data_IF_680123322786
#
_entry.id   IF_680123322786
#
_cell.length_a   1.000
_cell.length_b   1.000
_cell.length_c   1.000
_cell.angle_alpha   90.00
_cell.angle_beta   90.00
_cell.angle_gamma   90.00
#
_symmetry.space_group_name_H-M   'P 1'
#
loop_
_entity.id
_entity.type
_entity.pdbx_description
1 polymer ?
#
# COMPACT_ATOMS: atom_id res chain seq x y z
N UNK A 1 7.21 22.52 3.76
CA UNK A 1 6.37 21.17 4.28
C UNK A 1 4.95 21.30 4.18
N UNK A 2 3.83 20.35 3.64
CA UNK A 2 2.51 20.33 3.55
C UNK A 2 1.71 19.66 4.90
N UNK A 3 1.08 19.88 5.10
CA UNK A 3 0.14 18.70 6.32
C UNK A 3 -1.01 18.91 5.64
N UNK A 4 -1.82 19.35 4.73
CA UNK A 4 -3.33 18.65 4.21
C UNK A 4 -3.00 18.40 2.43
N UNK A 5 -4.03 17.47 2.07
CA UNK A 5 -3.95 17.49 0.77
C UNK A 5 -4.31 18.39 0.09
N UNK A 6 -4.68 19.36 0.56
CA UNK A 6 -5.24 21.02 0.34
C UNK A 6 -3.83 21.47 -0.32
N UNK A 7 -3.09 21.97 1.03
CA UNK A 7 -1.51 22.54 1.29
C UNK A 7 -0.73 21.85 -0.09
N UNK A 8 -0.24 20.42 -0.29
CA UNK A 8 0.27 20.08 -1.11
C UNK A 8 -0.63 19.74 -2.34
N UNK A 9 -2.21 19.89 -2.79
CA UNK A 9 -2.03 20.40 -4.02
C UNK A 9 -1.96 21.83 -4.47
N UNK A 10 -2.00 23.22 -3.58
CA UNK A 10 -1.70 24.30 -3.54
C UNK A 10 -0.09 24.89 -3.51
N UNK A 11 0.66 23.59 -3.33
CA UNK A 11 2.07 24.09 -2.72
C UNK A 11 2.77 23.13 -4.53
N UNK A 12 1.67 22.71 -4.92
CA UNK A 12 2.10 21.39 -6.23
C UNK A 12 2.69 22.43 -7.63
N UNK A 13 1.73 23.17 -6.72
CA UNK A 13 1.50 24.48 -8.55
C UNK A 13 2.83 25.22 -8.83
N UNK A 14 3.58 25.28 -7.16
CA UNK A 14 5.12 25.66 -7.48
C UNK A 14 6.16 24.80 -8.25
N UNK A 15 5.75 23.58 -8.64
CA UNK A 15 6.34 22.58 -8.94
C UNK A 15 6.18 21.91 -10.20
N UNK A 16 7.31 21.59 -10.94
CA UNK A 16 7.09 20.61 -12.54
C UNK A 16 6.01 18.98 -12.06
N UNK A 17 5.88 18.83 -10.37
CA UNK A 17 5.32 18.06 -10.39
C UNK A 17 5.19 17.65 -8.71
N UNK A 18 4.03 17.09 -8.12
CA UNK A 18 4.49 16.80 -6.68
C UNK A 18 5.51 15.42 -5.98
N UNK A 19 6.18 14.79 -7.08
CA UNK A 19 7.28 14.18 -6.85
C UNK A 19 8.22 14.90 -6.52
N UNK A 20 8.29 16.10 -7.91
CA UNK A 20 9.15 17.01 -7.64
C UNK A 20 9.17 18.01 -6.45
N UNK A 21 7.95 18.36 -5.72
CA UNK A 21 7.62 19.29 -4.59
C UNK A 21 8.59 17.92 -3.79
N UNK A 22 8.23 16.69 -3.68
CA UNK A 22 8.31 15.72 -2.15
C UNK A 22 10.10 15.76 -2.28
N UNK A 23 10.64 15.77 -3.38
CA UNK A 23 12.26 15.99 -3.57
C UNK A 23 12.21 16.82 -3.23
N UNK A 24 12.04 18.00 -3.16
CA UNK A 24 12.28 19.17 -2.79
C UNK A 24 12.36 19.50 -0.85
N UNK A 25 11.03 18.91 -0.58
CA UNK A 25 10.83 18.83 0.74
C UNK A 25 11.82 17.71 1.51
N UNK A 26 11.97 16.36 1.28
CA UNK A 26 13.06 15.83 1.70
C UNK A 26 14.49 16.45 1.66
N UNK A 27 15.01 16.96 0.74
CA UNK A 27 16.00 17.84 0.89
C UNK A 27 16.08 18.92 1.69
N UNK A 28 14.82 19.83 1.69
CA UNK A 28 15.00 21.31 2.70
C UNK A 28 15.00 20.52 4.31
N UNK A 29 14.57 19.20 4.76
CA UNK A 29 14.27 18.30 5.91
C UNK A 29 15.40 17.37 5.86
N UNK A 30 16.57 16.82 5.10
CA UNK A 30 17.69 16.60 5.64
C UNK A 30 18.85 17.36 5.35
N UNK A 31 19.98 16.44 5.95
CA UNK A 31 21.09 17.14 5.03
C UNK A 31 21.79 16.73 3.71
N UNK A 32 20.85 16.02 2.61
CA UNK A 32 20.85 15.33 1.51
C UNK A 32 21.00 16.16 0.76
N UNK A 33 21.62 15.77 -0.78
CA UNK A 33 21.30 16.69 -1.98
C UNK A 33 20.16 16.17 -2.75
N UNK A 34 19.19 16.58 -3.85
CA UNK A 34 18.46 15.70 -4.74
C UNK A 34 19.02 14.25 -5.07
N UNK A 35 20.24 14.12 -5.43
CA UNK A 35 20.99 13.36 -6.56
C UNK A 35 21.64 12.01 -4.78
N UNK A 36 21.50 12.49 -3.57
CA UNK A 36 21.09 11.23 -2.67
C UNK A 36 20.21 11.14 -2.38
N UNK A 37 18.68 11.69 -2.16
CA UNK A 37 17.74 11.55 -2.09
C UNK A 37 16.67 10.07 -2.93
N UNK A 38 17.44 11.14 -4.33
CA UNK A 38 16.79 10.19 -5.40
C UNK A 38 18.04 8.64 -5.71
N UNK A 39 18.79 8.95 -5.17
CA UNK A 39 19.53 6.98 -5.39
C UNK A 39 19.06 6.35 -4.13
N UNK A 40 18.75 7.04 -2.97
CA UNK A 40 18.54 5.94 -1.42
C UNK A 40 17.01 5.86 -2.04
N UNK A 41 15.98 6.59 -2.78
CA UNK A 41 14.57 6.05 -3.22
C UNK A 41 14.93 4.61 -4.80
N UNK A 42 16.16 4.94 -5.31
CA UNK A 42 16.32 3.56 -6.70
C UNK A 42 16.67 2.43 -5.35
N UNK A 43 17.46 2.78 -4.62
CA UNK A 43 17.80 1.51 -3.62
C UNK A 43 15.82 0.71 -3.46
N UNK A 44 15.12 2.00 -2.69
CA UNK A 44 13.93 0.93 -2.44
C UNK A 44 13.42 0.44 -3.65
N UNK A 45 13.16 1.02 -4.63
CA UNK A 45 12.90 0.43 -5.84
C UNK A 45 13.41 -0.89 -6.18
N UNK A 46 14.72 -1.12 -6.10
CA UNK A 46 15.31 -2.33 -6.66
C UNK A 46 14.96 -3.40 -5.69
N UNK A 47 14.90 -2.85 -4.28
CA UNK A 47 14.36 -4.17 -3.17
C UNK A 47 12.57 -4.11 -3.21
N UNK A 48 12.00 -3.61 -3.73
CA UNK A 48 10.29 -3.90 -4.46
C UNK A 48 10.86 -5.01 -5.39
N UNK A 49 11.49 -4.54 -6.65
CA UNK A 49 11.58 -5.69 -7.76
C UNK A 49 11.88 -6.78 -7.27
N UNK A 50 13.23 -6.82 -6.30
CA UNK A 50 13.78 -8.17 -5.89
C UNK A 50 12.71 -8.47 -5.06
N UNK A 51 11.83 -8.35 -4.49
CA UNK A 51 10.88 -8.82 -3.73
C UNK A 51 9.72 -9.56 -4.09
N UNK A 52 9.26 -8.80 -5.09
CA UNK A 52 8.11 -9.37 -6.48
C UNK A 52 8.97 -10.80 -7.01
N UNK A 53 9.98 -10.60 -7.60
CA UNK A 53 10.75 -11.91 -8.61
C UNK A 53 10.60 -12.46 -7.64
N UNK A 54 11.15 -12.60 -6.35
CA UNK A 54 11.48 -13.83 -5.54
C UNK A 54 10.19 -14.61 -4.81
N UNK A 55 9.13 -13.75 -4.72
CA UNK A 55 7.99 -13.96 -4.15
C UNK A 55 6.98 -14.98 -5.43
N UNK A 56 7.07 -14.34 -6.77
CA UNK A 56 6.56 -14.99 -8.22
C UNK A 56 7.14 -16.58 -7.88
N UNK A 57 8.68 -16.58 -7.68
CA UNK A 57 9.57 -17.86 -7.93
C UNK A 57 9.05 -19.08 -6.98
N UNK A 58 8.39 -18.70 -5.96
CA UNK A 58 7.58 -19.77 -5.02
C UNK A 58 8.48 -19.47 -3.32
N UNK A 59 7.93 -18.85 -2.65
CA UNK A 59 8.02 -18.96 -0.98
C UNK A 59 7.46 -19.17 -0.24
N UNK A 60 7.87 -19.90 1.28
CA UNK A 60 6.72 -20.08 2.35
C UNK A 60 7.33 -19.56 3.50
N UNK A 61 6.58 -19.03 4.31
CA UNK A 61 6.66 -18.27 5.55
C UNK A 61 7.60 -19.10 6.36
N UNK A 62 8.03 -18.60 7.84
CA UNK A 62 8.45 -19.84 8.70
C UNK A 62 7.60 -20.76 9.10
N UNK A 63 6.04 -20.41 9.23
CA UNK A 63 5.20 -20.82 10.31
C UNK A 63 4.32 -22.36 9.16
N UNK A 64 4.49 -21.40 7.37
CA UNK A 64 3.83 -22.40 6.65
C UNK A 64 2.79 -21.93 6.92
N UNK A 65 2.06 -20.94 7.44
CA UNK A 65 0.64 -20.29 7.35
C UNK A 65 0.41 -20.04 5.86
N UNK A 66 1.44 -19.28 5.47
CA UNK A 66 1.49 -18.37 3.84
C UNK A 66 2.57 -19.29 2.75
N UNK A 67 2.51 -19.09 1.72
CA UNK A 67 3.02 -19.12 0.05
C UNK A 67 3.24 -19.92 -0.64
N UNK A 68 3.63 -19.31 -1.44
CA UNK A 68 3.21 -19.93 -3.13
C UNK A 68 2.04 -19.84 -3.92
N UNK A 69 1.46 -19.15 -2.93
CA UNK A 69 -0.10 -18.17 -3.56
C UNK A 69 0.42 -17.21 -5.18
N UNK A 70 1.70 -16.57 -4.67
CA UNK A 70 2.06 -15.79 -5.51
C UNK A 70 2.21 -16.37 -7.21
N UNK A 71 2.91 -17.43 -6.67
CA UNK A 71 3.31 -18.74 -7.94
C UNK A 71 2.23 -19.16 -8.47
N UNK A 72 0.90 -19.32 -7.60
CA UNK A 72 -0.56 -20.05 -8.32
C UNK A 72 -1.34 -19.01 -9.15
N UNK A 73 -0.96 -17.63 -8.56
CA UNK A 73 -1.54 -16.03 -9.10
C UNK A 73 -1.14 -16.42 -10.51
N UNK A 74 0.76 -16.48 -10.48
CA UNK A 74 1.25 -16.51 -11.57
C UNK A 74 0.74 -17.10 -12.86
N UNK A 75 0.76 -18.06 -12.74
CA UNK A 75 0.26 -19.39 -13.43
C UNK A 75 -1.16 -19.49 -14.05
N UNK A 76 -1.84 -18.54 -12.88
CA UNK A 76 -3.80 -18.59 -13.55
C UNK A 76 -3.35 -16.82 -14.15
N UNK A 77 -2.68 -15.87 -13.96
CA UNK A 77 -2.45 -14.84 -15.07
C UNK A 77 -2.31 -15.45 -16.18
N UNK A 78 -1.36 -16.45 -16.47
CA UNK A 78 -0.59 -16.83 -17.43
C UNK A 78 -1.36 -17.89 -18.58
N UNK A 79 -2.54 -18.44 -17.48
CA UNK A 79 -3.45 -19.68 -18.58
C UNK A 79 -4.41 -18.66 -18.64
N UNK A 80 -4.51 -17.20 -18.86
CA UNK A 80 -5.86 -16.37 -19.50
C UNK A 80 -7.01 -16.48 -19.28
N UNK A 81 -7.06 -17.43 -17.96
CA UNK A 81 -8.49 -17.69 -17.46
C UNK A 81 -9.51 -16.84 -16.50
N UNK A 82 -8.36 -15.71 -16.21
CA UNK A 82 -8.78 -14.52 -14.90
C UNK A 82 -10.31 -14.29 -15.82
N UNK A 83 -11.10 -13.97 -14.44
CA UNK A 83 -12.04 -12.68 -15.00
C UNK A 83 -12.08 -10.96 -14.38
N UNK A 84 -10.90 -10.96 -13.34
CA UNK A 84 -10.29 -9.75 -13.48
C UNK A 84 -9.57 -9.03 -14.23
N UNK A 85 -9.02 -7.97 -14.43
CA UNK A 85 -8.71 -7.46 -15.58
C UNK A 85 -7.17 -7.70 -15.39
N UNK A 86 -6.50 -7.86 -16.42
CA UNK A 86 -5.22 -8.71 -16.74
C UNK A 86 -4.22 -7.62 -15.75
N UNK A 87 -4.37 -6.22 -15.88
CA UNK A 87 -3.54 -5.03 -14.79
C UNK A 87 -3.90 -5.41 -13.42
N UNK A 88 -4.75 -5.32 -12.94
CA UNK A 88 -5.51 -6.01 -11.56
C UNK A 88 -4.81 -7.02 -10.99
N UNK A 89 -5.38 -7.98 -12.03
CA UNK A 89 -4.48 -9.34 -11.37
C UNK A 89 -2.94 -9.44 -11.21
N UNK A 90 -2.36 -8.52 -11.91
CA UNK A 90 -0.78 -8.90 -11.65
C UNK A 90 -0.46 -7.81 -11.10
N UNK A 91 -1.21 -6.85 -10.64
CA UNK A 91 -0.70 -6.33 -9.48
C UNK A 91 -1.39 -6.88 -8.44
N UNK A 92 -2.23 -7.48 -7.91
CA UNK A 92 -2.47 -8.78 -6.90
C UNK A 92 -1.20 -9.33 -6.80
N UNK A 93 -0.84 -10.28 -7.52
CA UNK A 93 -0.20 -11.15 -7.87
C UNK A 93 1.60 -10.56 -7.50
N UNK A 94 1.71 -9.67 -7.67
CA UNK A 94 2.74 -8.73 -7.25
C UNK A 94 2.80 -8.39 -5.36
N UNK A 95 1.57 -8.15 -5.15
CA UNK A 95 1.51 -7.50 -3.57
C UNK A 95 1.63 -9.01 -2.74
N UNK A 96 0.72 -10.20 -3.15
CA UNK A 96 0.75 -11.39 -2.72
C UNK A 96 2.01 -11.76 -2.51
N UNK A 97 3.33 -12.00 -3.81
CA UNK A 97 4.55 -12.23 -3.54
C UNK A 97 5.67 -11.29 -2.58
N UNK A 98 5.19 -9.85 -2.31
CA UNK A 98 6.04 -8.91 -1.38
C UNK A 98 5.83 -9.88 -0.08
N UNK A 99 4.30 -9.46 0.28
CA UNK A 99 4.00 -10.28 1.05
C UNK A 99 4.63 -11.34 1.91
N UNK A 100 4.41 -12.45 0.73
CA UNK A 100 4.82 -14.09 1.12
C UNK A 100 6.40 -13.92 1.23
N UNK A 101 6.99 -12.64 0.89
CA UNK A 101 8.77 -12.27 1.09
C UNK A 101 8.94 -12.29 2.44
N UNK A 102 8.30 -11.32 2.68
CA UNK A 102 7.94 -10.63 4.11
C UNK A 102 7.29 -11.92 5.58
N UNK A 103 6.52 -12.42 4.89
CA UNK A 103 6.12 -13.41 5.89
C UNK A 103 7.19 -14.52 5.38
N UNK A 104 8.15 -14.76 5.34
CA UNK A 104 9.57 -15.50 5.35
C UNK A 104 10.57 -14.92 6.04
N UNK A 105 10.36 -13.69 6.62
CA UNK A 105 11.50 -12.63 6.88
C UNK A 105 12.79 -12.55 5.74
N UNK A 106 12.08 -12.13 4.65
CA UNK A 106 13.20 -11.69 3.43
C UNK A 106 12.91 -10.36 3.56
N UNK A 107 14.17 -9.55 2.89
CA UNK A 107 14.15 -8.34 2.82
C UNK A 107 13.16 -8.03 1.74
N UNK A 108 12.17 -6.83 2.52
CA UNK A 108 11.03 -5.85 1.84
C UNK A 108 11.53 -4.48 2.08
N UNK A 109 10.69 -3.51 1.11
CA UNK A 109 10.80 -2.13 1.66
C UNK A 109 9.28 -1.75 2.19
N UNK A 110 9.11 -1.38 3.24
CA UNK A 110 8.26 -0.94 3.57
C UNK A 110 7.22 0.31 3.48
N UNK A 111 6.12 0.27 3.08
CA UNK A 111 5.06 0.95 2.43
C UNK A 111 3.70 1.31 2.84
N UNK A 112 3.16 1.89 4.11
CA UNK A 112 4.33 2.51 5.04
C UNK A 112 4.79 1.87 6.41
N UNK A 113 4.12 0.21 6.05
CA UNK A 113 4.74 -0.67 7.00
C UNK A 113 5.26 -1.76 6.32
N UNK A 114 5.76 -2.71 7.13
CA UNK A 114 6.50 -4.13 6.68
C UNK A 114 5.03 -4.86 6.61
N UNK A 115 3.69 -5.00 7.02
CA UNK A 115 2.25 -5.31 7.01
C UNK A 115 1.59 -5.05 5.58
N UNK A 116 1.93 -3.90 5.03
CA UNK A 116 1.00 -3.56 3.74
C UNK A 116 2.29 -2.95 2.43
N UNK A 117 3.55 -3.27 2.95
CA UNK A 117 4.82 -3.34 1.58
C UNK A 117 4.35 -4.10 0.43
N UNK A 118 3.37 -4.45 0.43
CA UNK A 118 3.05 -5.62 -1.48
C UNK A 118 2.33 -4.34 -1.87
N UNK A 119 1.73 -3.36 -1.46
CA UNK A 119 0.19 -2.69 -2.00
C UNK A 119 1.31 -1.81 -3.11
N UNK A 120 2.24 -0.95 -2.91
CA UNK A 120 2.88 -0.07 -3.52
C UNK A 120 3.49 -0.21 -4.56
N UNK A 121 4.33 -1.35 -4.05
CA UNK A 121 5.51 -2.15 -4.58
C UNK A 121 4.71 -3.15 -5.86
N UNK A 122 3.33 -3.78 -5.72
CA UNK A 122 2.30 -4.55 -6.44
C UNK A 122 2.07 -3.54 -7.50
N UNK A 123 1.55 -2.33 -7.18
CA UNK A 123 0.69 -1.33 -8.40
C UNK A 123 1.78 -1.27 -9.06
N UNK A 124 2.98 -0.64 -8.67
CA UNK A 124 4.20 -0.01 -9.68
C UNK A 124 4.49 -0.45 -10.58
N UNK A 125 4.46 -2.13 -10.14
CA UNK A 125 5.73 -3.21 -11.55
C UNK A 125 4.66 -3.76 -12.20
N UNK A 126 2.55 -3.64 -11.67
CA UNK A 126 2.01 -4.32 -12.48
C UNK A 126 1.50 -2.85 -14.07
N UNK A 127 2.16 -1.65 -13.62
CA UNK A 127 1.89 -0.75 -14.43
C UNK A 127 3.05 -0.12 -14.59
N UNK A 128 3.90 -0.10 -14.62
CA UNK A 128 5.85 0.82 -15.17
C UNK A 128 5.44 0.10 -16.78
N UNK A 129 5.01 -1.20 -17.30
CA UNK A 129 5.46 -1.18 -18.60
C UNK A 129 4.50 -1.31 -19.27
N UNK A 130 3.41 -0.83 -19.10
CA UNK A 130 2.19 -0.50 -19.83
C UNK A 130 2.03 0.86 -19.43
N UNK A 131 2.30 1.81 -18.91
CA UNK A 131 2.82 3.10 -19.27
C UNK A 131 3.91 3.80 -18.91
N UNK A 132 4.95 2.93 -19.95
CA UNK A 132 6.24 3.07 -20.16
C UNK A 132 7.24 3.80 -19.37
N UNK A 133 7.26 3.93 -18.37
CA UNK A 133 7.83 4.67 -17.45
C UNK A 133 9.29 4.20 -17.56
N UNK A 134 10.00 5.35 -17.57
CA UNK A 134 11.39 5.35 -17.22
C UNK A 134 11.97 5.21 -15.54
N UNK A 135 13.10 4.63 -15.38
CA UNK A 135 13.71 4.87 -14.12
C UNK A 135 13.33 6.25 -13.02
N UNK A 136 13.38 7.04 -13.56
CA UNK A 136 13.32 8.19 -13.15
C UNK A 136 11.82 8.47 -12.56
N UNK A 137 10.84 8.08 -13.68
CA UNK A 137 9.22 8.25 -13.41
C UNK A 137 8.91 6.88 -12.30
N UNK A 138 9.40 5.46 -12.13
CA UNK A 138 9.50 5.22 -11.14
C UNK A 138 9.68 5.46 -9.69
N UNK A 139 10.85 6.25 -9.82
CA UNK A 139 11.46 7.23 -8.65
C UNK A 139 10.24 8.19 -8.13
N UNK A 140 9.30 9.04 -9.53
CA UNK A 140 8.92 10.14 -9.29
C UNK A 140 7.36 9.60 -8.36
N UNK A 141 7.21 8.48 -9.01
CA UNK A 141 6.18 7.26 -8.56
C UNK A 141 5.85 7.07 -6.98
N UNK A 142 7.21 6.89 -6.81
CA UNK A 142 7.60 6.36 -5.24
C UNK A 142 7.46 7.86 -4.10
N UNK A 143 8.16 8.59 -5.24
CA UNK A 143 7.57 10.22 -4.32
C UNK A 143 6.61 10.71 -4.41
N UNK A 144 5.58 10.57 -5.47
CA UNK A 144 4.02 11.13 -5.04
C UNK A 144 3.41 10.27 -4.15
N UNK A 145 3.70 8.73 -3.92
CA UNK A 145 3.01 8.18 -3.05
C UNK A 145 3.79 8.46 -1.46
N UNK A 146 4.87 8.95 -1.50
CA UNK A 146 5.37 9.34 -0.30
C UNK A 146 4.72 10.90 0.29
N UNK A 147 4.34 11.64 -0.90
CA UNK A 147 3.62 12.86 -0.56
C UNK A 147 2.70 12.84 0.11
N UNK A 148 1.73 11.74 -0.68
CA UNK A 148 0.26 11.53 -0.18
C UNK A 148 0.64 10.78 1.52
N UNK A 149 1.92 10.08 1.55
CA UNK A 149 1.66 9.10 2.85
C UNK A 149 2.06 10.01 3.96
N UNK A 150 3.16 11.18 3.84
CA UNK A 150 3.01 11.96 4.63
C UNK A 150 2.21 12.73 5.21
N UNK A 151 1.06 13.24 4.39
CA UNK A 151 0.04 14.21 4.93
C UNK A 151 -0.96 13.00 5.23
N UNK A 152 -0.92 11.63 4.97
CA UNK A 152 -1.69 10.52 6.04
C UNK A 152 -1.33 10.43 7.37
N UNK A 153 0.26 10.22 7.23
CA UNK A 153 0.87 9.78 8.69
C UNK A 153 0.98 11.11 9.57
N UNK A 154 0.64 12.52 9.01
CA UNK A 154 0.38 13.47 10.05
C UNK A 154 -0.90 13.72 10.89
N UNK A 155 -2.04 13.19 10.13
CA UNK A 155 -3.27 13.53 10.27
C UNK A 155 -4.08 12.05 10.36
N UNK A 156 -3.43 11.34 10.47
CA UNK A 156 -4.04 9.70 11.14
C UNK A 156 -2.65 8.96 11.03
N UNK A 157 -2.64 7.52 11.87
CA UNK A 157 -2.38 7.13 11.99
C UNK A 157 -1.23 5.60 10.92
N UNK A 158 -0.39 5.72 10.73
CA UNK A 158 0.18 4.50 9.66
C UNK A 158 0.16 3.03 10.24
N UNK A 159 -0.43 2.56 11.43
CA UNK A 159 -0.47 1.21 12.25
C UNK A 159 -1.35 0.81 12.43
N UNK A 160 -1.13 -1.04 12.23
CA UNK A 160 -2.21 -1.40 12.20
C UNK A 160 -2.74 -1.48 14.11
N UNK A 161 -1.72 -1.75 14.61
CA UNK A 161 -1.96 -1.85 16.08
C UNK A 161 -2.81 -0.30 16.85
N UNK A 162 -2.92 0.89 15.99
CA UNK A 162 -2.85 2.16 16.59
C UNK A 162 -4.30 2.10 16.07
N UNK A 163 -4.90 2.31 15.04
CA UNK A 163 -6.22 2.45 14.49
C UNK A 163 -6.71 1.47 13.33
N UNK A 164 -5.85 -0.18 12.88
CA UNK A 164 -6.42 -0.46 12.14
C UNK A 164 -5.83 -0.96 11.24
N UNK A 165 -6.30 -1.89 10.49
CA UNK A 165 -5.64 -1.94 8.92
C UNK A 165 -6.46 -0.72 7.82
N UNK A 166 -7.06 -0.33 8.25
CA UNK A 166 -7.67 0.64 7.64
C UNK A 166 -6.37 1.94 7.32
N UNK A 167 -5.70 2.20 8.66
CA UNK A 167 -4.35 3.01 8.69
C UNK A 167 -3.19 2.59 8.18
N UNK A 168 -3.02 1.07 7.75
CA UNK A 168 -1.70 0.13 7.60
C UNK A 168 -2.36 -0.13 5.93
N UNK A 169 -2.85 -0.96 5.48
CA UNK A 169 -2.97 -1.31 4.16
C UNK A 169 -3.84 -0.19 3.11
N UNK A 170 -5.16 0.36 3.93
CA UNK A 170 -5.57 1.38 3.75
C UNK A 170 -5.40 2.67 2.82
N UNK A 171 -3.94 3.23 3.79
CA UNK A 171 -3.14 3.66 3.66
C UNK A 171 -1.67 3.87 2.28
N UNK A 172 -1.33 2.69 2.13
CA UNK A 172 -0.83 1.83 1.48
C UNK A 172 -1.41 2.22 -0.03
N UNK A 173 -2.62 1.51 0.09
CA UNK A 173 -3.90 1.77 -0.94
C UNK A 173 -3.90 3.20 -1.53
N UNK A 174 -4.13 3.89 -0.80
CA UNK A 174 -4.52 5.62 -1.15
C UNK A 174 -3.37 6.03 -1.95
N UNK A 175 -1.76 5.92 -0.84
CA UNK A 175 -0.85 6.56 -1.67
C UNK A 175 -0.43 5.58 -3.31
N UNK A 176 -0.87 4.39 -3.10
CA UNK A 176 -0.11 4.15 -4.61
C UNK A 176 -1.69 4.22 -5.76
N UNK A 177 -2.78 4.88 -4.90
CA UNK A 177 -4.09 4.80 -6.05
C UNK A 177 -3.03 6.46 -6.67
N UNK A 178 -3.30 7.53 -5.77
CA UNK A 178 -2.04 8.78 -6.22
C UNK A 178 -1.25 8.95 -7.25
N UNK A 179 -0.27 8.27 -6.42
CA UNK A 179 0.58 7.62 -7.71
C UNK A 179 0.84 7.19 -8.96
N UNK A 180 -0.89 6.59 -9.02
CA UNK A 180 -1.04 6.13 -10.27
C UNK A 180 -1.53 7.01 -11.30
N UNK A 181 -2.35 7.66 -10.57
CA UNK A 181 -3.31 8.72 -11.58
C UNK A 181 -2.14 9.77 -12.00
N UNK A 182 -1.01 10.23 -11.26
CA UNK A 182 0.12 11.02 -11.49
C UNK A 182 0.75 10.60 -12.43
N UNK A 183 1.13 8.82 -12.48
CA UNK A 183 2.00 9.01 -13.30
C UNK A 183 1.40 7.79 -15.01
N UNK A 184 -0.32 8.10 -14.96
CA UNK A 184 -0.77 7.99 -16.01
C UNK A 184 -1.70 9.20 -16.37
N UNK A 185 -0.43 10.64 -16.00
CA UNK A 185 -1.18 11.88 -16.51
C UNK A 185 -2.13 12.28 -16.15
N UNK A 186 -3.14 12.00 -15.22
CA UNK A 186 -4.12 12.52 -14.08
C UNK A 186 -3.18 13.74 -13.06
N UNK A 187 -4.19 14.82 -13.19
CA UNK A 187 -3.98 16.18 -12.35
C UNK A 187 -3.81 15.40 -10.45
N UNK A 188 -3.55 16.74 -9.57
CA UNK A 188 -3.31 16.27 -8.04
C UNK A 188 -4.79 15.86 -7.92
N UNK A 189 -5.46 16.82 -7.96
CA UNK A 189 -7.25 16.91 -7.95
C UNK A 189 -7.23 15.51 -7.87
N UNK A 190 -7.29 14.95 -8.72
CA UNK A 190 -7.80 13.58 -9.37
C UNK A 190 -6.78 12.70 -8.55
N UNK A 191 -5.93 12.84 -8.26
CA UNK A 191 -4.75 12.22 -7.03
C UNK A 191 -5.52 12.16 -6.03
N UNK A 192 -5.62 13.25 -5.53
CA UNK A 192 -6.54 13.44 -4.38
C UNK A 192 -7.78 12.77 -4.03
N UNK A 193 -8.98 12.59 -5.63
CA UNK A 193 -10.03 12.26 -5.65
C UNK A 193 -9.60 10.24 -5.37
N UNK A 194 -8.42 9.79 -5.83
CA UNK A 194 -8.31 8.48 -5.76
C UNK A 194 -7.90 8.37 -4.25
N UNK A 195 -7.29 8.97 -3.48
CA UNK A 195 -6.94 8.95 -2.07
C UNK A 195 -8.32 8.88 -1.07
N UNK A 196 -9.23 9.69 -1.46
CA UNK A 196 -10.81 9.99 -1.07
C UNK A 196 -11.12 8.80 -1.36
N UNK A 197 -11.31 8.12 -2.12
CA UNK A 197 -12.21 7.37 -2.75
C UNK A 197 -11.66 5.67 -2.39
N UNK A 198 -10.33 5.69 -2.36
CA UNK A 198 -10.00 4.64 -1.74
C UNK A 198 -9.84 4.48 -0.44
N UNK A 199 -9.80 5.53 0.55
CA UNK A 199 -9.88 5.03 2.38
C UNK A 199 -11.23 5.47 2.48
N UNK A 200 -12.02 6.05 1.78
CA UNK A 200 -13.59 5.40 2.65
C UNK A 200 -13.77 3.80 2.21
N UNK A 201 -13.60 3.14 1.13
CA UNK A 201 -13.86 2.11 1.29
C UNK A 201 -12.77 1.62 2.12
N UNK A 202 -11.30 1.44 3.02
CA UNK A 202 -11.04 0.82 3.72
C UNK A 202 -11.72 1.18 5.00
N UNK A 203 -12.23 2.25 5.26
CA UNK A 203 -12.82 2.41 6.69
C UNK A 203 -13.21 1.66 7.33
N UNK A 204 -12.87 1.55 8.59
CA UNK A 204 -13.11 0.61 9.89
C UNK A 204 -12.56 -1.07 9.20
N UNK A 205 -11.90 -0.91 8.70
CA UNK A 205 -10.92 -2.04 8.45
C UNK A 205 -10.20 -2.48 9.79
N UNK A 206 -10.50 -3.46 10.49
CA UNK A 206 -9.78 -3.73 11.81
C UNK A 206 -8.17 -4.26 11.86
N UNK A 207 -7.50 -4.34 12.88
CA UNK A 207 -6.29 -5.21 12.17
C UNK A 207 -6.56 -6.75 13.62
N UNK A 208 -6.33 -7.39 13.12
CA UNK A 208 -7.02 -8.94 14.10
C UNK A 208 -5.81 -10.31 13.80
N UNK A 209 -4.66 -10.36 13.03
CA UNK A 209 -4.30 -11.25 12.29
C UNK A 209 -3.97 -12.88 13.15
N UNK A 210 -4.59 -13.68 12.90
CA UNK A 210 -4.15 -15.08 13.53
C UNK A 210 -2.62 -15.24 13.98
N UNK A 211 -2.61 -15.60 15.27
CA UNK A 211 -1.59 -15.84 15.46
C UNK A 211 -0.84 -14.40 15.78
N UNK A 212 -1.29 -13.12 15.62
CA UNK A 212 -0.32 -11.94 16.06
C UNK A 212 0.58 -11.71 14.65
N UNK A 213 0.86 -12.87 13.53
CA UNK A 213 1.40 -12.75 12.74
C UNK A 213 0.74 -11.98 11.16
N UNK A 214 1.97 -11.40 10.59
CA UNK A 214 1.18 -10.61 9.18
C UNK A 214 1.70 -11.91 8.00
N UNK A 215 0.84 -12.46 8.16
CA UNK A 215 0.38 -13.62 7.63
C UNK A 215 -1.30 -13.86 6.93
N UNK A 216 -2.21 -13.99 8.02
CA UNK A 216 -3.24 -13.83 7.85
C UNK A 216 -4.10 -13.13 8.41
N UNK A 217 -4.84 -12.41 8.09
CA UNK A 217 -5.33 -11.76 6.83
C UNK A 217 -4.42 -10.60 5.67
N UNK A 218 -3.12 -10.54 6.17
CA UNK A 218 -2.39 -9.45 5.75
C UNK A 218 -1.90 -9.90 4.44
N UNK A 219 -1.35 -11.10 4.25
CA UNK A 219 -1.01 -11.18 2.49
C UNK A 219 -1.73 -10.70 1.40
N UNK A 220 -3.50 -11.91 1.75
CA UNK A 220 -4.96 -11.32 1.16
C UNK A 220 -5.57 -10.19 1.35
N UNK A 221 -4.89 -8.95 2.34
CA UNK A 221 -5.38 -7.87 2.57
C UNK A 221 -4.32 -6.66 1.76
N UNK A 222 -2.99 -7.15 1.32
CA UNK A 222 -2.34 -6.07 0.04
C UNK A 222 -2.47 -6.79 -1.07
N UNK A 223 -3.39 -7.91 -1.60
CA UNK A 223 -3.70 -8.21 -3.02
C UNK A 223 -5.09 -7.42 -3.09
N UNK A 224 -6.28 -7.25 -2.48
CA UNK A 224 -7.18 -6.28 -2.24
C UNK A 224 -6.56 -4.79 -2.51
N UNK A 225 -6.01 -4.56 -1.44
CA UNK A 225 -5.84 -3.18 -1.17
C UNK A 225 -4.60 -2.63 -2.72
N UNK A 226 -3.85 -3.04 -2.96
CA UNK A 226 -3.73 -3.30 -4.71
C UNK A 226 -4.54 -3.26 -5.56
N UNK A 227 -5.79 -3.94 -5.87
CA UNK A 227 -6.53 -3.91 -6.28
C UNK A 227 -7.83 -2.44 -6.49
N UNK A 228 -7.87 -2.29 -5.30
CA UNK A 228 -8.73 -1.20 -5.22
C UNK A 228 -7.96 0.11 -5.52
N UNK A 229 -6.49 -0.09 -5.27
CA UNK A 229 -5.97 1.06 -5.40
C UNK A 229 -5.85 1.62 -7.15
N UNK A 230 -5.96 0.06 -7.91
CA UNK A 230 -6.03 0.51 -9.43
C UNK A 230 -7.33 0.83 -9.78
N UNK A 231 -8.42 0.11 -9.16
CA UNK A 231 -9.83 1.06 -9.53
C UNK A 231 -9.95 2.01 -9.36
N UNK A 232 -10.06 2.66 -7.83
CA UNK A 232 -9.75 3.67 -7.55
C UNK A 232 -9.18 5.17 -7.88
N UNK A 233 -7.74 4.63 -9.08
CA UNK A 233 -7.36 5.12 -9.81
C UNK A 233 -8.16 5.66 -10.71
N UNK A 234 -8.09 4.74 -11.38
CA UNK A 234 -9.23 4.56 -12.48
C UNK A 234 -10.33 5.12 -12.76
N UNK A 235 -11.31 4.97 -11.51
CA UNK A 235 -12.94 6.07 -11.33
C UNK A 235 -12.20 7.49 -11.12
N UNK A 236 -10.67 7.64 -10.60
CA UNK A 236 -10.63 9.21 -10.60
C UNK A 236 -10.46 10.12 -12.17
N UNK A 237 -9.74 9.27 -12.64
CA UNK A 237 -9.28 9.59 -14.10
C UNK A 237 -10.53 9.52 -14.93
N UNK A 238 -11.38 8.46 -14.84
CA UNK A 238 -12.68 8.52 -15.08
C UNK A 238 -13.85 9.87 -15.17
N UNK A 239 -13.48 10.73 -14.04
CA UNK A 239 -14.10 11.93 -13.70
C UNK A 239 -14.98 11.64 -13.04
N UNK A 240 -15.15 10.19 -12.19
CA UNK A 240 -15.32 10.36 -10.31
C UNK A 240 -14.94 11.30 -9.60
N UNK A 241 -15.99 12.21 -8.71
CA UNK A 241 -14.93 12.89 -7.88
C UNK A 241 -15.79 12.12 -6.55
N UNK A 242 -14.85 12.58 -5.88
CA UNK A 242 -14.95 12.58 -4.14
C UNK A 242 -16.26 13.49 -3.42
N UNK A 243 -17.27 13.57 -2.93
CA UNK A 243 -18.35 14.31 -2.50
C UNK A 243 -17.31 14.47 -1.27
N UNK A 244 -16.96 13.86 -0.06
CA UNK A 244 -16.18 14.27 0.60
C UNK A 244 -14.79 14.46 0.66
N UNK A 245 -13.82 15.49 0.71
CA UNK A 245 -12.73 15.87 0.09
C UNK A 245 -11.87 14.64 1.16
N UNK A 246 -10.40 14.40 0.68
CA UNK A 246 -9.45 13.70 0.92
C UNK A 246 -8.93 13.86 2.14
N UNK A 247 -8.80 15.49 2.70
CA UNK A 247 -8.59 16.02 4.27
C UNK A 247 -9.76 15.13 5.17
N UNK A 248 -11.13 15.36 4.77
CA UNK A 248 -11.80 14.72 5.57
C UNK A 248 -12.11 13.20 5.59
N UNK A 249 -11.84 12.82 4.93
CA UNK A 249 -11.93 11.12 4.66
C UNK A 249 -10.83 10.73 5.64
N UNK A 250 -9.21 11.37 5.58
CA UNK A 250 -8.33 11.05 6.45
C UNK A 250 -8.65 11.29 7.95
N UNK A 251 -9.16 12.18 8.19
CA UNK A 251 -9.66 12.75 9.39
C UNK A 251 -10.70 11.31 10.10
N UNK A 252 -11.56 11.40 9.02
CA UNK A 252 -12.70 10.04 9.64
C UNK A 252 -11.91 8.80 9.70
N UNK A 253 -10.76 8.41 9.05
CA UNK A 253 -10.31 7.56 9.19
C UNK A 253 -9.58 7.11 10.53
N UNK A 254 -8.88 8.28 10.53
CA UNK A 254 -7.70 8.56 12.21
C UNK A 254 -9.51 8.38 13.33
N UNK A 255 -10.28 9.46 13.01
CA UNK A 255 -11.27 9.27 14.24
C UNK A 255 -12.32 7.69 14.26
N UNK A 256 -12.21 6.91 13.37
CA UNK A 256 -13.12 5.59 13.43
C UNK A 256 -11.63 4.72 13.93
N UNK A 257 -10.35 4.98 13.21
CA UNK A 257 -9.27 4.07 14.30
C UNK A 257 -8.92 4.22 15.70
N UNK A 258 -9.18 5.52 16.11
CA UNK A 258 -8.97 6.00 17.33
C UNK A 258 -10.60 4.82 18.65
N UNK A 259 -11.41 5.05 17.87
CA UNK A 259 -12.64 4.30 18.70
C UNK A 259 -12.40 2.71 18.40
N UNK A 260 -11.54 2.26 17.66
CA UNK A 260 -11.78 0.51 17.54
C UNK A 260 -11.25 0.18 19.19
N UNK A 261 -12.03 -0.54 19.82
CA UNK A 261 -11.64 -0.99 20.99
C UNK A 261 -10.37 -1.92 20.53
N UNK A 262 -9.64 -1.83 22.08
CA UNK A 262 -8.58 -2.06 21.69
C UNK A 262 -7.87 -3.87 21.37
N UNK A 263 -9.04 -4.50 21.40
CA UNK A 263 -9.14 -6.75 20.65
C UNK A 263 -9.56 -6.42 19.37
N UNK A 264 -9.91 -5.28 18.45
CA UNK A 264 -9.52 -4.91 17.10
C UNK A 264 -8.48 -4.21 16.68
N UNK A 265 -7.51 -4.13 17.37
CA UNK A 265 -6.41 -3.07 16.70
C UNK A 265 -5.17 -4.23 17.35
N UNK A 266 -4.92 -5.06 16.69
CA UNK A 266 -3.60 -6.30 16.17
C UNK A 266 -3.34 -7.08 17.62
N UNK A 267 -4.18 -6.99 18.53
CA UNK A 267 -3.92 -7.70 19.61
C UNK A 267 -4.32 -9.13 19.58
N UNK A 268 -5.23 -9.59 18.47
CA UNK A 268 -5.95 -10.83 17.92
C UNK A 268 -6.76 -11.56 19.18
N UNK A 269 -7.38 -10.73 20.15
CA UNK A 269 -8.32 -11.13 20.37
C UNK A 269 -10.03 -10.77 20.02
N UNK A 270 -10.20 -9.89 18.85
CA UNK A 270 -11.70 -9.44 18.71
C UNK A 270 -12.23 -10.36 17.85
N UNK A 271 -11.63 -10.73 16.57
CA UNK A 271 -12.15 -11.03 15.64
C UNK A 271 -11.64 -12.55 14.91
N UNK A 272 -11.11 -12.33 13.56
CA UNK A 272 -10.43 -13.18 12.80
C UNK A 272 -9.08 -14.59 13.89
N UNK A 273 -8.68 -13.87 14.38
CA UNK A 273 -7.37 -14.44 15.11
C UNK A 273 -8.06 -15.00 16.76
N UNK A 274 -9.26 -15.01 17.05
CA UNK A 274 -10.24 -16.16 18.20
C UNK A 274 -10.92 -17.05 17.31
N UNK A 275 -10.91 -16.90 15.91
CA UNK A 275 -12.21 -18.51 15.92
C UNK A 275 -11.76 -19.46 15.89
N UNK A 276 -12.31 -20.29 16.33
CA UNK A 276 -11.70 -22.12 16.29
C UNK A 276 -10.84 -22.59 15.53
N UNK A 277 -10.71 -21.76 13.98
CA UNK A 277 -9.42 -22.04 13.11
C UNK A 277 -7.93 -21.48 13.84
N UNK A 278 -8.43 -20.10 13.94
CA UNK A 278 -7.42 -19.10 14.68
C UNK A 278 -6.90 -19.87 15.64
N UNK A 279 -7.87 -20.08 16.92
CA UNK A 279 -6.90 -20.65 17.98
C UNK A 279 -5.96 -21.46 17.82
N UNK A 280 -6.79 -23.07 17.49
CA UNK A 280 -6.11 -23.93 16.90
C UNK A 280 -4.69 -23.99 15.59
N UNK A 281 -4.39 -23.07 14.80
CA UNK A 281 -3.06 -22.15 14.55
C UNK A 281 -2.04 -21.60 15.64
N UNK A 282 -2.34 -20.86 16.28
CA UNK A 282 -1.95 -20.15 17.11
C UNK A 282 -1.42 -21.19 18.26
N UNK A 283 -2.25 -22.24 18.81
CA UNK A 283 -1.53 -23.34 19.36
C UNK A 283 -0.50 -24.20 18.89
N UNK A 284 -0.67 -24.44 17.18
CA UNK A 284 0.22 -25.11 16.36
C UNK A 284 1.69 -24.35 16.69
N UNK A 285 1.70 -23.56 16.35
CA UNK A 285 2.81 -22.62 16.19
C UNK A 285 3.36 -22.54 17.27
N UNK A 286 2.87 -21.80 18.75
CA UNK A 286 3.24 -21.63 19.48
C UNK A 286 3.67 -22.35 21.00
N UNK A 287 3.04 -23.43 20.34
CA UNK A 287 2.50 -24.49 21.90
C UNK A 287 1.89 -24.13 22.88
N UNK A 288 1.28 -23.11 22.40
CA UNK A 288 0.40 -22.66 23.78
C UNK A 288 -1.04 -22.04 23.52
#
# INVERSE_FOLDING_TARGET
>A
MFYTVKELIEQSHAFPSVAALMVHTEVENSTRTEAQVRHLMSRNLEVMERSVKEGIAGVKSVTGLTGGEAKKLDAYVTSGQFMSGKPILEAVRNAVAVNEVNAKMGLICATPTAGSAGVLAGVLLAMRDRLHLSHDQQLDFLFTAGAFGLVIANNAGIAGAEGGCQEEVGSASAMAAAALVTANGGTVEQAATAVAITLQNMLGLVCDPVAGLVEVPCVKRNALGASQAMISADMALAGCISVIPADEVIEAVNRVGMQLPATLRETGEGGLATTPTGLRLKEEIFGK
#
